data_IF_789649808389
#
_entry.id   IF_789649808389
#
_cell.length_a   1.000
_cell.length_b   1.000
_cell.length_c   1.000
_cell.angle_alpha   90.00
_cell.angle_beta   90.00
_cell.angle_gamma   90.00
#
_symmetry.space_group_name_H-M   'P 1'
#
loop_
_entity.id
_entity.type
_entity.pdbx_description
1 polymer ?
#
# COMPACT_ATOMS: atom_id res chain seq x y z
N UNK A 1 7.29 30.95 38.87
CA UNK A 1 7.08 30.86 40.27
C UNK A 1 6.25 29.28 39.94
N UNK A 2 7.13 27.85 40.79
CA UNK A 2 6.43 27.05 41.46
C UNK A 2 5.61 26.20 40.52
N UNK A 3 5.69 24.78 40.60
CA UNK A 3 6.15 23.89 41.36
C UNK A 3 7.06 23.03 40.95
N UNK A 4 8.03 22.34 41.44
CA UNK A 4 8.68 20.87 41.09
C UNK A 4 7.46 19.99 42.74
N UNK A 5 7.08 18.81 41.64
CA UNK A 5 6.30 17.86 42.77
C UNK A 5 6.64 16.41 41.80
N UNK A 6 7.57 15.61 42.79
CA UNK A 6 7.53 14.33 43.36
C UNK A 6 7.58 13.65 42.11
N UNK A 7 8.88 12.17 42.34
CA UNK A 7 8.49 11.25 41.98
C UNK A 7 8.07 10.37 42.80
N UNK A 8 7.17 9.34 42.26
CA UNK A 8 7.02 8.24 43.21
C UNK A 8 7.57 6.80 42.24
N UNK A 9 8.67 6.38 42.87
CA UNK A 9 9.22 5.03 42.87
C UNK A 9 7.95 3.99 43.14
N UNK A 10 7.47 2.97 42.23
CA UNK A 10 6.49 2.25 42.10
C UNK A 10 7.58 0.73 41.73
N UNK A 11 8.48 0.16 43.18
CA UNK A 11 9.09 -1.00 42.37
C UNK A 11 7.91 -2.63 42.64
N UNK A 12 7.21 -2.64 40.97
CA UNK A 12 6.37 -3.90 40.66
C UNK A 12 7.64 -5.00 40.28
N UNK A 13 7.83 -6.14 41.58
CA UNK A 13 7.60 -7.16 40.93
C UNK A 13 7.66 -7.63 39.96
N UNK A 14 7.37 -7.73 38.47
CA UNK A 14 6.19 -8.09 37.61
C UNK A 14 7.15 -8.97 36.93
N UNK A 15 7.43 -10.23 37.10
CA UNK A 15 7.39 -11.59 36.59
C UNK A 15 7.69 -10.91 34.29
N UNK A 16 9.11 -10.78 34.16
CA UNK A 16 9.64 -10.94 32.84
C UNK A 16 8.85 -11.43 31.92
N UNK A 17 7.97 -11.30 31.53
CA UNK A 17 7.96 -11.81 30.18
C UNK A 17 8.26 -10.87 29.34
N UNK A 18 9.23 -11.69 29.03
CA UNK A 18 10.05 -11.08 27.81
C UNK A 18 9.12 -11.51 26.33
N UNK A 19 8.72 -10.63 26.28
CA UNK A 19 8.03 -10.39 24.60
C UNK A 19 8.72 -10.84 23.74
N UNK A 20 8.72 -12.01 23.10
CA UNK A 20 9.74 -12.10 21.78
C UNK A 20 8.75 -11.50 20.73
N UNK A 21 9.44 -10.39 20.31
CA UNK A 21 8.34 -9.69 19.27
C UNK A 21 8.91 -10.82 18.11
N UNK A 22 7.75 -11.22 17.50
CA UNK A 22 7.96 -12.21 16.05
C UNK A 22 8.39 -11.30 15.68
N UNK A 23 9.44 -11.75 14.53
CA UNK A 23 9.36 -11.21 12.95
C UNK A 23 8.79 -10.87 12.65
N UNK A 24 8.52 -9.93 12.60
CA UNK A 24 7.54 -9.28 11.41
C UNK A 24 7.69 -9.59 10.35
N UNK A 25 6.70 -10.97 9.68
CA UNK A 25 7.53 -11.16 7.72
C UNK A 25 7.24 -10.15 7.18
N UNK A 26 8.36 -10.45 6.37
CA UNK A 26 8.19 -9.27 4.75
C UNK A 26 7.01 -9.02 3.95
N UNK A 27 6.29 -8.26 4.11
CA UNK A 27 5.59 -8.23 3.83
C UNK A 27 5.21 -8.38 2.12
N UNK A 28 4.69 -9.52 1.01
CA UNK A 28 5.42 -9.72 -0.10
C UNK A 28 4.91 -8.29 -0.79
N UNK A 29 6.44 -8.13 -1.66
CA UNK A 29 5.98 -6.57 -2.32
C UNK A 29 6.03 -7.18 -4.11
N UNK A 30 4.51 -6.46 -4.21
CA UNK A 30 3.82 -6.76 -5.57
C UNK A 30 4.25 -5.54 -6.44
N UNK A 31 4.17 -6.41 -7.72
CA UNK A 31 4.79 -4.98 -8.89
C UNK A 31 3.71 -5.14 -10.47
N UNK A 32 3.38 -4.24 -10.77
CA UNK A 32 2.57 -4.36 -12.04
C UNK A 32 3.63 -3.38 -12.87
N UNK A 33 3.36 -3.43 -14.38
CA UNK A 33 3.60 -2.08 -15.31
C UNK A 33 2.57 -2.14 -16.42
N UNK A 34 2.43 -1.09 -16.86
CA UNK A 34 1.82 -0.65 -17.76
C UNK A 34 2.86 -0.15 -18.76
N UNK A 35 2.53 -0.68 -19.93
CA UNK A 35 3.53 0.23 -21.12
C UNK A 35 2.93 1.92 -21.77
N UNK A 36 3.94 2.55 -22.01
CA UNK A 36 3.53 3.92 -22.52
C UNK A 36 3.39 3.78 -23.74
N UNK A 37 2.41 4.37 -24.53
CA UNK A 37 2.25 5.38 -25.38
C UNK A 37 3.27 6.04 -26.03
N UNK A 38 3.88 7.02 -25.30
CA UNK A 38 4.72 7.42 -25.49
C UNK A 38 5.50 7.55 -24.46
N UNK A 39 6.70 7.81 -24.45
CA UNK A 39 7.39 7.48 -25.06
C UNK A 39 7.72 5.84 -25.03
N UNK A 40 8.23 5.73 -26.29
CA UNK A 40 8.48 3.81 -26.55
C UNK A 40 9.20 3.34 -25.48
N UNK A 41 9.08 2.38 -25.12
CA UNK A 41 9.99 1.52 -24.61
C UNK A 41 9.83 1.95 -22.95
N UNK A 42 9.16 2.87 -22.54
CA UNK A 42 9.04 3.21 -21.05
C UNK A 42 7.49 2.54 -20.40
N UNK A 43 7.65 2.80 -19.19
CA UNK A 43 6.64 2.03 -18.40
C UNK A 43 5.97 3.18 -17.53
N UNK A 44 4.76 2.63 -17.40
CA UNK A 44 4.41 3.07 -15.93
C UNK A 44 4.51 2.04 -15.14
N UNK A 45 5.04 2.21 -13.94
CA UNK A 45 5.21 1.25 -12.94
C UNK A 45 4.94 1.45 -11.54
N UNK A 46 4.05 -0.05 -11.26
CA UNK A 46 3.37 0.32 -9.86
C UNK A 46 3.97 -1.00 -8.91
N UNK A 47 3.62 -0.53 -7.46
CA UNK A 47 4.33 -1.32 -6.66
C UNK A 47 3.07 -1.34 -5.57
N UNK A 48 2.91 -2.61 -4.39
CA UNK A 48 1.98 -2.60 -3.53
C UNK A 48 2.47 -3.50 -2.73
N UNK A 49 2.29 -3.40 -1.14
CA UNK A 49 2.28 -4.69 -0.63
C UNK A 49 0.81 -5.17 -0.56
N UNK A 50 0.95 -6.69 0.25
CA UNK A 50 -0.14 -7.14 1.16
C UNK A 50 -0.84 -6.32 2.30
N UNK A 51 -2.14 -5.76 1.89
CA UNK A 51 -2.70 -4.72 2.60
C UNK A 51 -3.84 -5.76 3.76
N UNK A 52 -4.52 -5.44 4.37
CA UNK A 52 -5.23 -6.03 5.70
C UNK A 52 -6.52 -5.21 5.04
N UNK A 53 -6.97 -3.81 5.16
CA UNK A 53 -8.29 -3.14 5.26
C UNK A 53 -7.98 -2.39 4.23
N UNK A 54 -5.99 -2.01 3.69
CA UNK A 54 -6.12 -0.74 2.85
C UNK A 54 -4.96 -0.96 2.20
N UNK A 55 -4.89 -0.76 0.72
CA UNK A 55 -3.42 -1.10 0.22
C UNK A 55 -2.73 0.58 0.15
N UNK A 56 -1.59 0.88 0.21
CA UNK A 56 -1.37 1.55 -0.64
C UNK A 56 -0.30 1.20 -1.69
N UNK A 57 -0.80 1.82 -3.12
CA UNK A 57 0.28 2.06 -4.06
C UNK A 57 0.67 2.55 -4.24
N UNK A 58 2.22 2.39 -4.65
CA UNK A 58 3.09 3.28 -5.10
C UNK A 58 3.01 3.30 -6.57
N UNK A 59 3.37 4.54 -7.39
CA UNK A 59 3.57 4.56 -9.16
C UNK A 59 4.83 5.61 -9.37
N UNK A 60 5.42 5.17 -10.59
CA UNK A 60 6.61 6.03 -10.81
C UNK A 60 5.91 5.75 -12.62
N UNK A 61 5.33 6.72 -12.75
CA UNK A 61 5.03 7.28 -14.53
C UNK A 61 6.16 7.51 -15.37
N UNK A 62 6.77 7.15 -15.86
CA UNK A 62 7.76 7.46 -16.70
C UNK A 62 7.23 7.91 -18.15
N UNK A 63 5.84 7.54 -18.88
CA UNK A 63 5.22 7.74 -19.65
C UNK A 63 5.18 9.40 -19.88
N UNK A 64 5.01 9.96 -20.93
CA UNK A 64 4.82 11.38 -21.37
C UNK A 64 3.41 12.05 -20.65
N UNK A 65 2.16 10.98 -20.76
CA UNK A 65 1.10 11.27 -21.16
C UNK A 65 0.35 10.49 -19.69
N UNK A 66 -0.98 10.89 -18.70
CA UNK A 66 -1.08 10.22 -17.86
C UNK A 66 -1.15 8.99 -18.21
N UNK A 67 -1.60 8.36 -17.37
CA UNK A 67 -1.81 6.91 -17.34
C UNK A 67 -2.75 6.18 -16.74
N UNK A 68 -4.10 5.64 -16.77
CA UNK A 68 -5.17 5.33 -16.34
C UNK A 68 -4.89 3.93 -15.58
N UNK A 69 -4.97 3.79 -14.12
CA UNK A 69 -4.78 1.95 -13.41
C UNK A 69 -5.54 1.84 -13.19
N UNK A 70 -5.86 0.17 -13.38
CA UNK A 70 -7.09 -0.22 -12.60
C UNK A 70 -6.65 -1.57 -11.58
N UNK A 71 -6.80 -1.06 -10.52
CA UNK A 71 -6.26 -1.77 -9.16
C UNK A 71 -7.79 -2.75 -8.89
N UNK A 72 -7.06 -3.95 -9.24
CA UNK A 72 -8.42 -5.27 -9.12
C UNK A 72 -8.09 -5.65 -7.67
N UNK A 73 -8.78 -5.43 -7.14
CA UNK A 73 -9.41 -6.35 -5.80
C UNK A 73 -10.17 -7.68 -5.82
N UNK A 74 -10.28 -8.58 -5.09
CA UNK A 74 -11.00 -9.82 -5.29
C UNK A 74 -11.52 -10.04 -3.64
N UNK A 75 -12.57 -10.21 -3.74
CA UNK A 75 -13.07 -10.80 -2.03
C UNK A 75 -12.63 -12.55 -1.54
N UNK A 76 -13.39 -12.80 -0.54
CA UNK A 76 -12.81 -14.70 -0.54
C UNK A 76 -13.79 -15.50 -1.37
N UNK A 77 -15.22 -14.34 -1.54
CA UNK A 77 -16.47 -15.22 -3.02
C UNK A 77 -15.40 -15.31 -4.27
N UNK A 78 -14.18 -14.32 -4.59
CA UNK A 78 -13.99 -14.17 -6.07
C UNK A 78 -14.40 -13.25 -6.88
N UNK A 79 -15.12 -12.13 -5.78
CA UNK A 79 -15.95 -11.20 -6.65
C UNK A 79 -15.15 -9.81 -6.86
N UNK A 80 -14.95 -9.58 -8.10
CA UNK A 80 -13.24 -8.28 -8.53
C UNK A 80 -14.39 -6.92 -8.44
N UNK A 81 -13.83 -6.41 -7.53
CA UNK A 81 -13.84 -4.81 -7.34
C UNK A 81 -12.52 -4.03 -8.17
N UNK A 82 -13.03 -3.26 -8.59
CA UNK A 82 -11.88 -1.95 -9.45
C UNK A 82 -11.61 -0.51 -8.81
N UNK A 83 -10.94 -0.40 -8.50
CA UNK A 83 -10.41 1.56 -8.51
C UNK A 83 -9.43 1.95 -9.25
N UNK A 84 -9.60 3.37 -9.38
CA UNK A 84 -9.56 4.15 -10.90
C UNK A 84 -7.80 4.78 -9.98
N UNK A 85 -6.61 4.71 -10.83
CA UNK A 85 -5.65 5.64 -10.53
C UNK A 85 -5.07 6.57 -11.42
N UNK A 86 -5.87 7.57 -11.38
CA UNK A 86 -4.75 8.21 -12.15
C UNK A 86 -3.55 8.66 -12.27
N UNK A 87 -2.52 8.18 -13.08
CA UNK A 87 -0.95 8.33 -12.44
C UNK A 87 -0.07 9.65 -13.75
N UNK A 88 -0.30 11.10 -13.85
CA UNK A 88 0.38 12.20 -14.40
C UNK A 88 1.49 11.78 -14.92
N UNK A 89 2.09 11.90 -15.94
CA UNK A 89 3.45 12.02 -16.78
C UNK A 89 4.23 12.08 -16.09
N UNK A 90 5.28 11.75 -16.31
CA UNK A 90 6.54 12.17 -15.32
C UNK A 90 6.54 12.18 -13.80
N UNK A 91 5.95 11.42 -13.27
CA UNK A 91 5.89 12.08 -12.01
C UNK A 91 5.45 10.36 -11.05
N UNK A 92 5.92 10.35 -9.53
CA UNK A 92 6.14 9.44 -9.15
C UNK A 92 4.96 9.52 -7.55
N UNK A 93 4.48 8.84 -7.33
CA UNK A 93 4.14 8.95 -5.66
C UNK A 93 3.20 7.82 -5.78
N UNK A 94 2.41 7.58 -4.41
CA UNK A 94 1.11 6.86 -3.69
C UNK A 94 -0.05 7.23 -3.77
N UNK A 95 -1.07 6.16 -3.47
CA UNK A 95 -1.96 6.55 -3.38
C UNK A 95 -2.77 5.33 -2.24
N UNK A 96 -3.36 5.78 -1.19
CA UNK A 96 -3.99 4.81 -0.44
C UNK A 96 -5.50 4.74 -0.95
N UNK A 97 -5.70 3.01 -0.89
CA UNK A 97 -7.25 2.29 -1.00
C UNK A 97 -7.64 2.31 -0.10
N UNK A 98 -8.84 2.30 0.67
CA UNK A 98 -9.56 1.54 1.51
C UNK A 98 -10.29 0.16 0.86
N UNK A 99 -9.89 -1.12 1.04
CA UNK A 99 -10.61 -2.01 0.65
C UNK A 99 -11.30 -2.94 1.52
N UNK A 100 -11.33 -2.87 2.15
CA UNK A 100 -12.26 -3.37 3.38
C UNK A 100 -11.27 -4.40 3.76
N UNK A 101 -11.88 -4.92 4.94
CA UNK A 101 -11.19 -6.38 5.91
C UNK A 101 -10.95 -7.76 5.02
N UNK A 102 -11.62 -8.11 3.64
CA UNK A 102 -11.81 -9.38 3.70
C UNK A 102 -11.18 -9.26 1.41
N UNK A 103 -10.54 -8.37 1.27
CA UNK A 103 -10.30 -7.70 -0.15
C UNK A 103 -8.49 -7.90 -0.20
N UNK A 104 -8.55 -8.47 -1.09
CA UNK A 104 -6.81 -8.00 -1.66
C UNK A 104 -6.86 -7.59 -2.72
N UNK A 105 -5.41 -7.22 -3.57
CA UNK A 105 -5.25 -6.95 -4.46
C UNK A 105 -4.52 -7.71 -5.67
N UNK A 106 -5.36 -7.92 -6.76
CA UNK A 106 -4.95 -9.41 -7.19
C UNK A 106 -4.27 -9.07 -8.75
N UNK A 107 -4.32 -7.82 -8.87
CA UNK A 107 -3.50 -7.24 -9.98
C UNK A 107 -3.75 -5.67 -10.40
N UNK A 108 -2.67 -4.99 -10.57
CA UNK A 108 -3.27 -3.71 -11.50
C UNK A 108 -3.20 -3.63 -13.04
N UNK A 109 -3.74 -3.20 -14.00
CA UNK A 109 -4.08 -3.69 -15.04
C UNK A 109 -4.19 -1.88 -15.99
N UNK A 110 -4.01 -1.64 -17.35
CA UNK A 110 -4.59 -0.60 -18.10
C UNK A 110 -5.73 -0.50 -18.30
N UNK A 111 -6.50 0.50 -18.16
CA UNK A 111 -7.69 0.68 -17.66
C UNK A 111 -8.52 1.21 -16.40
N UNK A 112 -9.74 1.38 -16.35
CA UNK A 112 -10.30 1.27 -15.06
C UNK A 112 -11.57 0.56 -15.47
N UNK A 113 -11.97 -0.86 -16.37
CA UNK A 113 -12.49 -1.22 -16.30
C UNK A 113 -12.81 -2.77 -15.27
N UNK A 114 -13.51 -3.71 -15.29
CA UNK A 114 -13.32 -4.99 -14.61
C UNK A 114 -13.48 -6.00 -15.87
#
# INVERSE_FOLDING_TARGET
>A
MNKVIAAVAASAIGLGVMAVAAPAADAATHRASIACTSPANTKANYSWGDGATSVTVYFNNHCSGAVSAGIVTSDQDDRQSIYCLKTNGGTSGKKKFDIGLDEHVIKIKKGCTL
#
